data_IF_022470158264
#
_entry.id   IF_022470158264
#
_cell.length_a   1.000
_cell.length_b   1.000
_cell.length_c   1.000
_cell.angle_alpha   90.00
_cell.angle_beta   90.00
_cell.angle_gamma   90.00
#
_symmetry.space_group_name_H-M   'P 1'
#
loop_
_entity.id
_entity.type
_entity.pdbx_description
1 polymer ?
#
# COMPACT_ATOMS: atom_id res chain seq x y z
N UNK A 1 -21.22 -3.05 13.75
CA UNK A 1 -20.64 -4.86 14.51
C UNK A 1 -18.93 -3.91 14.37
N UNK A 2 -17.90 -4.69 15.10
CA UNK A 2 -17.04 -4.04 15.15
C UNK A 2 -16.05 -5.09 14.41
N UNK A 3 -15.19 -4.43 13.13
CA UNK A 3 -14.69 -4.95 12.27
C UNK A 3 -13.19 -5.10 13.19
N UNK A 4 -13.25 -6.76 13.24
CA UNK A 4 -12.24 -7.23 13.84
C UNK A 4 -10.99 -6.43 13.06
N UNK A 5 -9.98 -6.09 13.93
CA UNK A 5 -9.05 -4.80 13.72
C UNK A 5 -7.70 -5.61 13.17
N UNK A 6 -7.69 -6.66 13.52
CA UNK A 6 -6.28 -7.25 13.10
C UNK A 6 -6.57 -7.73 11.55
N UNK A 7 -8.13 -7.88 10.79
CA UNK A 7 -8.00 -7.91 9.56
C UNK A 7 -7.96 -6.47 8.49
N UNK A 8 -7.61 -5.90 9.14
CA UNK A 8 -7.52 -4.47 8.66
C UNK A 8 -5.97 -4.11 7.78
N UNK A 9 -4.89 -4.58 8.63
CA UNK A 9 -4.00 -4.63 7.86
C UNK A 9 -2.80 -5.68 7.56
N UNK A 10 -3.35 -5.91 6.83
CA UNK A 10 -2.85 -7.36 6.26
C UNK A 10 -1.68 -7.23 5.51
N UNK A 11 -0.53 -8.43 5.50
CA UNK A 11 0.64 -8.70 4.82
C UNK A 11 1.64 -9.27 6.30
N UNK A 12 2.73 -9.81 5.72
CA UNK A 12 3.48 -10.87 6.69
C UNK A 12 4.51 -10.24 5.77
N UNK A 13 5.24 -9.21 4.85
CA UNK A 13 6.29 -8.82 5.03
C UNK A 13 6.79 -7.77 6.19
N UNK A 14 8.55 -7.89 6.44
CA UNK A 14 9.17 -7.60 7.50
C UNK A 14 8.38 -5.58 7.95
N UNK A 15 8.57 -4.90 6.96
CA UNK A 15 7.53 -3.49 6.93
C UNK A 15 6.61 -3.50 7.59
N UNK A 16 5.59 -4.49 7.31
CA UNK A 16 3.97 -4.94 7.69
C UNK A 16 4.00 -4.64 9.55
N UNK A 17 5.18 -5.93 10.14
CA UNK A 17 5.13 -6.46 10.92
C UNK A 17 5.40 -5.35 11.51
N UNK A 18 6.60 -4.70 11.52
CA UNK A 18 7.28 -3.36 12.08
C UNK A 18 6.29 -2.11 12.57
N UNK A 19 5.33 -1.92 11.33
CA UNK A 19 4.26 -1.50 11.26
C UNK A 19 3.10 -1.67 12.52
N UNK A 20 2.69 -2.66 12.29
CA UNK A 20 2.01 -3.30 13.25
C UNK A 20 2.81 -3.11 14.98
N UNK A 21 3.92 -3.72 15.33
CA UNK A 21 4.14 -3.53 16.39
C UNK A 21 4.34 -1.61 16.66
N UNK A 22 4.66 -0.94 15.49
CA UNK A 22 4.49 0.37 16.06
C UNK A 22 3.01 1.23 16.41
N UNK A 23 2.21 0.91 15.47
CA UNK A 23 1.03 0.75 15.97
C UNK A 23 0.52 0.85 17.40
N UNK A 24 0.94 -0.79 17.59
CA UNK A 24 0.41 -1.15 19.39
C UNK A 24 1.06 -0.06 20.59
N UNK A 25 2.39 -0.04 20.12
CA UNK A 25 3.16 1.12 20.94
C UNK A 25 2.70 2.96 21.05
N UNK A 26 1.92 2.93 19.47
CA UNK A 26 1.83 4.42 19.40
C UNK A 26 0.16 5.01 20.06
N UNK A 27 -0.68 3.64 19.39
CA UNK A 27 -2.23 3.60 20.22
C UNK A 27 -1.95 3.91 21.94
N UNK A 28 -1.64 3.56 22.06
CA UNK A 28 -1.33 3.59 24.11
C UNK A 28 -1.07 5.04 24.18
N UNK A 29 -0.48 5.86 23.67
CA UNK A 29 0.24 7.36 23.59
C UNK A 29 -0.96 8.56 23.10
N UNK A 30 -1.45 9.34 23.46
CA UNK A 30 -2.28 10.10 23.00
C UNK A 30 -1.90 11.41 22.58
N UNK A 31 -0.99 11.14 22.05
CA UNK A 31 0.58 12.03 20.73
C UNK A 31 -0.62 12.47 19.22
N UNK A 32 -0.35 12.82 18.69
CA UNK A 32 -0.40 13.65 17.37
C UNK A 32 0.66 12.23 16.40
N UNK A 33 0.28 11.80 15.68
CA UNK A 33 0.73 11.18 13.96
C UNK A 33 1.07 11.32 13.00
N UNK A 34 2.12 11.70 12.57
CA UNK A 34 1.70 11.98 11.11
C UNK A 34 2.18 10.77 10.10
N UNK A 35 1.46 10.17 9.10
CA UNK A 35 1.35 9.24 8.44
C UNK A 35 1.63 9.62 7.02
N UNK A 36 2.90 9.01 6.49
CA UNK A 36 3.56 9.49 4.98
C UNK A 36 3.36 7.95 4.11
N UNK A 37 3.07 8.25 3.13
CA UNK A 37 3.09 7.56 2.08
C UNK A 37 2.32 7.82 0.66
N UNK A 38 2.85 7.03 0.06
CA UNK A 38 1.78 7.38 -1.59
C UNK A 38 0.42 7.02 -1.56
N UNK A 39 -0.28 7.25 -2.16
CA UNK A 39 -1.89 7.08 -2.39
C UNK A 39 -2.24 5.55 -2.66
N UNK A 40 -2.86 5.15 -2.11
CA UNK A 40 -3.46 4.15 -2.12
C UNK A 40 -2.76 2.72 -1.28
N UNK A 41 -1.35 3.35 -0.44
CA UNK A 41 -1.03 2.52 0.26
C UNK A 41 -1.39 1.76 1.32
N UNK A 42 -2.46 2.36 1.95
CA UNK A 42 -3.53 2.24 3.16
C UNK A 42 -3.11 3.09 4.37
N UNK A 43 -2.62 4.64 4.39
CA UNK A 43 -2.94 5.53 5.38
C UNK A 43 -3.80 5.44 6.47
N UNK A 44 -5.23 5.32 6.06
CA UNK A 44 -6.56 5.11 6.54
C UNK A 44 -6.50 4.26 7.51
N UNK A 45 -6.26 3.23 6.75
CA UNK A 45 -6.30 1.93 7.56
C UNK A 45 -5.56 1.81 8.66
N UNK A 46 -4.32 2.56 8.67
CA UNK A 46 -3.20 2.49 10.10
C UNK A 46 -3.86 3.56 10.67
N UNK A 47 -4.77 4.71 10.56
CA UNK A 47 -4.88 5.64 11.05
C UNK A 47 -6.37 4.87 12.28
N UNK A 48 -6.87 4.24 11.22
CA UNK A 48 -8.07 3.55 12.30
C UNK A 48 -8.14 2.23 12.84
N UNK A 49 -6.57 1.64 12.62
CA UNK A 49 -6.10 0.81 13.54
C UNK A 49 -5.48 1.28 14.81
N UNK A 50 -4.86 2.39 14.71
CA UNK A 50 -4.58 3.42 16.40
C UNK A 50 -5.52 3.63 16.90
N UNK A 51 -6.52 4.13 16.12
CA UNK A 51 -7.65 4.84 16.79
C UNK A 51 -8.77 3.31 17.48
N UNK A 52 -8.50 2.35 17.14
CA UNK A 52 -9.37 1.12 17.45
C UNK A 52 -8.32 0.23 18.39
N UNK A 53 -7.13 0.91 18.58
CA UNK A 53 -5.99 0.20 19.47
C UNK A 53 -5.73 1.32 20.86
N UNK A 54 -6.47 2.54 20.62
CA UNK A 54 -6.23 3.37 21.43
C UNK A 54 -7.13 3.76 22.81
N UNK A 55 -6.83 4.37 24.26
CA UNK A 55 -8.12 4.27 25.14
C UNK A 55 -9.18 5.45 24.39
N UNK A 56 -9.42 5.53 23.10
CA UNK A 56 -10.30 6.07 22.81
C UNK A 56 -10.82 5.52 21.38
N UNK A 57 -11.09 3.76 21.68
CA UNK A 57 -11.53 2.77 20.66
C UNK A 57 -13.32 3.30 20.67
N UNK A 58 -13.84 3.61 21.66
CA UNK A 58 -14.96 3.49 21.96
C UNK A 58 -15.49 4.57 21.53
N UNK A 59 -15.09 5.91 21.44
CA UNK A 59 -15.04 7.23 20.85
C UNK A 59 -15.11 7.54 19.39
N UNK A 60 -15.31 8.92 19.18
CA UNK A 60 -16.28 9.11 17.23
C UNK A 60 -14.36 8.79 16.62
N UNK A 61 -14.47 8.56 15.84
CA UNK A 61 -13.57 8.50 14.96
C UNK A 61 -13.90 9.16 13.83
N UNK A 62 -13.57 10.35 13.13
CA UNK A 62 -13.98 11.28 12.48
C UNK A 62 -12.77 11.43 11.30
N UNK A 63 -13.21 10.74 9.98
CA UNK A 63 -12.44 10.96 8.76
C UNK A 63 -12.47 12.14 7.83
N UNK A 64 -11.30 12.84 8.09
CA UNK A 64 -11.56 13.95 6.41
C UNK A 64 -10.35 14.06 5.54
N UNK A 65 -11.01 14.21 4.16
CA UNK A 65 -10.19 14.50 3.33
C UNK A 65 -10.34 15.58 3.13
N UNK A 66 -8.92 16.45 3.15
CA UNK A 66 -8.41 17.95 3.20
C UNK A 66 -8.58 18.17 1.74
N UNK A 67 -8.53 17.30 0.62
CA UNK A 67 -8.72 17.16 -0.76
C UNK A 67 -10.15 16.87 -1.53
N UNK A 68 -10.65 16.30 -0.40
CA UNK A 68 -12.11 16.22 -1.01
C UNK A 68 -13.18 16.87 -1.10
N UNK A 69 -12.88 18.17 0.00
CA UNK A 69 -13.73 19.37 0.50
C UNK A 69 -13.06 20.43 -0.57
N UNK A 70 -14.25 21.00 -0.59
CA UNK A 70 -13.64 22.53 -1.69
C UNK A 70 -12.82 23.62 -0.43
N UNK A 71 -12.12 24.28 -1.13
CA UNK A 71 -11.42 25.05 -0.29
C UNK A 71 -12.14 25.85 0.57
N UNK A 72 -13.21 26.73 -0.32
CA UNK A 72 -14.21 27.80 0.32
C UNK A 72 -15.01 27.00 1.65
N UNK A 73 -15.09 25.87 1.69
CA UNK A 73 -16.42 24.77 2.47
C UNK A 73 -15.51 24.53 3.43
N UNK A 74 -14.47 23.82 3.53
CA UNK A 74 -13.17 23.34 4.30
C UNK A 74 -12.73 23.96 5.91
N UNK A 75 -13.47 25.21 5.80
CA UNK A 75 -13.07 25.77 6.25
C UNK A 75 -14.60 25.47 7.99
N UNK A 76 -15.69 26.09 6.77
CA UNK A 76 -16.53 25.91 7.94
C UNK A 76 -17.25 24.64 7.80
N UNK A 77 -16.53 23.36 7.27
CA UNK A 77 -16.59 21.90 7.80
C UNK A 77 -16.02 21.73 9.08
N UNK A 78 -14.63 22.15 9.04
CA UNK A 78 -13.79 21.95 9.45
C UNK A 78 -14.04 22.74 11.18
N UNK A 79 -13.70 23.85 11.22
CA UNK A 79 -14.59 24.67 12.81
C UNK A 79 -15.75 25.31 12.47
N UNK A 80 -17.10 24.75 12.00
CA UNK A 80 -17.89 24.97 12.13
C UNK A 80 -18.35 26.39 11.33
N UNK A 81 -19.81 27.02 11.49
CA UNK A 81 -20.14 28.43 11.24
C UNK A 81 -21.25 28.83 12.30
N UNK A 82 -21.54 30.25 12.22
CA UNK A 82 -22.85 30.62 12.86
C UNK A 82 -23.28 30.94 11.79
N UNK A 83 -24.91 31.64 12.25
CA UNK A 83 -25.67 31.54 11.24
C UNK A 83 -25.40 33.03 10.37
N UNK A 84 -25.40 33.70 9.07
CA UNK A 84 -25.04 34.89 8.53
C UNK A 84 -23.40 34.91 8.39
N UNK A 85 -22.72 33.79 8.89
CA UNK A 85 -20.97 34.16 8.87
C UNK A 85 -20.50 34.08 7.31
N UNK A 86 -21.23 33.59 6.39
CA UNK A 86 -21.29 34.08 4.66
C UNK A 86 -22.06 34.20 3.74
N UNK A 87 -22.44 34.05 2.64
CA UNK A 87 -23.30 34.30 1.70
C UNK A 87 -24.09 32.62 1.28
N UNK A 88 -25.38 32.16 2.24
CA UNK A 88 -25.28 31.14 2.38
C UNK A 88 -25.70 29.94 3.37
N UNK A 89 -24.97 30.83 4.42
CA UNK A 89 -24.95 29.80 6.11
C UNK A 89 -26.37 30.50 6.31
N UNK A 90 -27.68 30.35 5.91
CA UNK A 90 -28.77 30.09 6.88
C UNK A 90 -29.02 29.59 8.61
N UNK A 91 -27.63 28.81 8.83
CA UNK A 91 -28.49 28.44 10.08
C UNK A 91 -26.41 28.17 10.91
N UNK A 92 -26.66 28.03 11.89
CA UNK A 92 -25.15 27.65 12.50
C UNK A 92 -25.19 26.39 12.36
N UNK A 93 -23.62 25.68 12.22
CA UNK A 93 -23.17 24.43 12.36
C UNK A 93 -22.32 24.53 12.93
N UNK A 94 -22.14 23.03 13.73
CA UNK A 94 -21.25 22.38 14.70
C UNK A 94 -19.99 21.87 13.52
N UNK A 95 -18.35 22.03 14.10
CA UNK A 95 -17.33 21.87 12.91
C UNK A 95 -17.30 20.10 12.97
N UNK A 96 -16.48 19.73 12.54
CA UNK A 96 -15.72 18.19 12.28
C UNK A 96 -14.72 18.15 14.00
N UNK A 97 -13.83 18.97 13.92
CA UNK A 97 -13.20 19.08 15.20
C UNK A 97 -14.19 19.02 16.58
N UNK A 98 -15.29 19.79 16.60
CA UNK A 98 -16.08 19.72 17.33
C UNK A 98 -16.70 18.50 17.25
N UNK A 99 -17.09 17.84 16.53
CA UNK A 99 -18.11 16.32 16.13
C UNK A 99 -16.77 15.53 16.81
N UNK A 100 -15.60 15.80 16.95
CA UNK A 100 -14.53 14.42 17.11
C UNK A 100 -14.05 15.30 18.98
N UNK A 101 -14.97 15.80 19.30
CA UNK A 101 -14.16 15.85 20.44
C UNK A 101 -14.22 14.53 21.98
N UNK A 102 -13.04 14.38 22.26
CA UNK A 102 -13.26 13.01 23.42
C UNK A 102 -12.64 11.82 22.05
N UNK A 103 -12.83 12.24 20.72
CA UNK A 103 -12.41 10.93 20.01
C UNK A 103 -11.19 11.61 19.27
N UNK A 104 -11.23 10.73 17.96
CA UNK A 104 -9.68 10.90 17.16
C UNK A 104 -10.28 11.51 15.75
N UNK A 105 -9.89 12.06 15.59
CA UNK A 105 -10.26 13.07 13.64
C UNK A 105 -8.54 12.45 12.76
N UNK A 106 -9.06 12.20 11.36
CA UNK A 106 -7.95 11.98 10.74
C UNK A 106 -7.72 12.35 9.90
N UNK A 107 -6.93 13.80 10.12
CA UNK A 107 -6.74 14.72 8.51
C UNK A 107 -5.77 13.87 7.99
N UNK A 108 -6.93 13.62 6.37
CA UNK A 108 -5.86 12.64 5.56
C UNK A 108 -5.82 14.19 4.05
N UNK A 109 -5.01 13.65 3.25
CA UNK A 109 -4.27 14.95 2.47
C UNK A 109 -4.23 15.85 3.20
N UNK A 110 -3.11 15.69 4.44
CA UNK A 110 -2.93 17.18 5.05
C UNK A 110 -2.44 17.93 4.17
N UNK A 111 -1.57 18.24 3.10
CA UNK A 111 -0.57 18.92 2.62
C UNK A 111 -1.47 19.28 1.55
N UNK A 112 -2.78 19.13 1.23
CA UNK A 112 -3.63 20.06 0.44
C UNK A 112 -4.66 20.73 1.24
N UNK A 113 -4.47 21.45 2.58
CA UNK A 113 -5.12 22.36 3.41
C UNK A 113 -4.60 23.66 3.41
N UNK A 114 -5.48 24.64 2.83
CA UNK A 114 -4.92 26.03 2.59
C UNK A 114 -4.18 26.76 3.52
N UNK A 115 -2.83 27.28 3.55
CA UNK A 115 -2.07 28.00 4.27
C UNK A 115 -2.74 28.63 5.46
N UNK A 116 -4.34 29.31 5.09
CA UNK A 116 -4.68 30.13 6.37
C UNK A 116 -5.22 29.43 6.91
N UNK A 117 -5.85 28.29 7.17
CA UNK A 117 -6.87 27.03 7.20
C UNK A 117 -5.34 26.12 8.71
N UNK A 118 -4.35 26.34 7.80
CA UNK A 118 -3.42 25.85 8.89
C UNK A 118 -3.01 26.54 9.55
N UNK A 119 -3.06 28.04 10.10
CA UNK A 119 -2.24 28.55 11.21
C UNK A 119 -4.08 28.40 12.26
N UNK A 120 -5.25 28.09 11.94
CA UNK A 120 -6.28 28.00 12.90
C UNK A 120 -6.20 26.50 13.25
N UNK A 121 -5.80 25.64 12.88
CA UNK A 121 -5.65 23.86 12.98
C UNK A 121 -4.23 24.30 13.87
N UNK A 122 -3.53 24.75 14.01
CA UNK A 122 -2.07 24.88 15.02
C UNK A 122 -2.30 24.74 16.56
N UNK A 123 -3.64 26.17 16.79
CA UNK A 123 -3.92 26.83 17.80
C UNK A 123 -4.79 25.72 18.14
N UNK A 124 -6.14 24.89 17.47
CA UNK A 124 -6.32 23.64 18.01
C UNK A 124 -4.89 22.61 18.57
N UNK A 125 -4.38 22.26 17.86
CA UNK A 125 -3.46 21.28 18.11
C UNK A 125 -2.39 22.05 19.74
N UNK A 126 -2.41 23.23 19.36
CA UNK A 126 -1.49 23.59 20.91
C UNK A 126 -2.49 23.72 22.12
N UNK A 127 -3.88 24.31 21.93
CA UNK A 127 -4.88 25.29 22.82
C UNK A 127 -6.23 24.08 23.25
N UNK A 128 -6.17 23.37 22.21
CA UNK A 128 -8.40 22.92 22.02
C UNK A 128 -8.78 23.48 22.13
N UNK A 129 -8.67 24.39 21.34
CA UNK A 129 -9.61 25.42 21.40
C UNK A 129 -9.83 25.44 19.57
N UNK A 130 -11.34 25.93 19.65
CA UNK A 130 -11.82 25.35 18.07
C UNK A 130 -13.02 27.22 18.31
N UNK A 131 -12.62 27.64 17.18
CA UNK A 131 -13.64 28.72 16.65
C UNK A 131 -14.45 29.05 15.13
N UNK A 132 -15.35 28.55 15.76
CA UNK A 132 -16.09 28.99 14.74
C UNK A 132 -16.24 30.22 13.37
N UNK A 133 -16.60 30.03 12.44
CA UNK A 133 -16.61 31.26 11.17
C UNK A 133 -17.37 32.17 11.75
N UNK A 134 -17.33 33.39 11.75
CA UNK A 134 -18.30 34.52 11.92
C UNK A 134 -18.25 34.31 13.81
N UNK A 135 -18.12 33.46 14.63
CA UNK A 135 -17.84 33.65 16.09
C UNK A 135 -16.55 34.07 16.88
N UNK A 136 -16.92 34.73 17.57
CA UNK A 136 -16.12 35.44 18.36
C UNK A 136 -15.93 34.41 20.03
N UNK A 137 -16.95 33.36 20.13
CA UNK A 137 -17.29 32.39 21.18
C UNK A 137 -16.13 31.33 20.32
N UNK A 138 -15.16 30.91 21.78
CA UNK A 138 -14.63 29.77 21.28
C UNK A 138 -14.90 28.50 22.35
N UNK A 139 -14.76 27.46 21.54
CA UNK A 139 -15.10 25.81 22.61
C UNK A 139 -14.07 25.05 22.50
N UNK A 140 -13.78 24.45 23.41
CA UNK A 140 -12.96 23.77 24.16
C UNK A 140 -12.90 22.77 23.77
N UNK A 141 -12.21 22.02 22.99
CA UNK A 141 -12.20 20.60 22.77
C UNK A 141 -10.99 19.53 22.93
N UNK A 142 -11.71 18.14 23.33
CA UNK A 142 -9.76 17.02 23.56
C UNK A 142 -10.15 16.16 22.40
N UNK A 143 -9.80 16.66 21.65
CA UNK A 143 -9.56 15.76 20.01
C UNK A 143 -7.66 14.98 19.97
N UNK A 144 -8.15 13.81 19.86
CA UNK A 144 -6.33 13.02 19.17
C UNK A 144 -6.96 13.37 17.96
N UNK A 145 -5.51 13.94 17.54
CA UNK A 145 -5.06 14.25 15.78
C UNK A 145 -4.27 13.12 14.85
N UNK A 146 -4.45 12.85 14.58
CA UNK A 146 -3.98 11.65 13.37
C UNK A 146 -4.12 12.43 11.80
N UNK A 147 -2.83 12.75 11.46
CA UNK A 147 -2.46 13.15 9.77
C UNK A 147 -2.05 12.36 9.01
N UNK A 148 -2.71 12.64 7.51
CA UNK A 148 -1.78 11.64 6.76
C UNK A 148 -1.71 12.40 5.55
N UNK A 149 -0.51 12.25 4.78
CA UNK A 149 -0.18 13.28 3.29
C UNK A 149 0.76 11.97 2.41
N UNK A 150 0.31 12.35 1.47
CA UNK A 150 0.80 11.38 0.34
C UNK A 150 2.21 12.18 -0.31
N UNK A 151 2.33 13.79 0.37
CA UNK A 151 3.53 14.42 -0.33
C UNK A 151 4.38 14.68 1.07
N UNK A 152 5.50 14.72 0.53
CA UNK A 152 6.68 15.54 1.60
C UNK A 152 6.41 16.62 2.33
N UNK A 153 6.32 17.00 3.48
CA UNK A 153 5.36 18.03 3.89
C UNK A 153 7.03 18.54 3.89
N UNK A 154 7.97 18.70 4.71
CA UNK A 154 9.48 19.01 4.55
C UNK A 154 9.69 19.72 3.39
N UNK A 155 9.57 19.36 1.64
CA UNK A 155 9.33 19.36 0.64
C UNK A 155 7.98 21.39 0.67
N UNK A 156 6.87 20.81 0.97
CA UNK A 156 5.87 21.89 1.02
C UNK A 156 6.24 22.62 1.64
N UNK A 157 6.96 23.03 2.97
CA UNK A 157 7.75 23.71 4.16
C UNK A 157 8.63 24.45 3.40
N UNK A 158 9.49 24.25 2.92
CA UNK A 158 10.59 24.42 1.70
C UNK A 158 9.98 25.21 0.87
N UNK A 159 9.25 24.95 0.22
CA UNK A 159 7.81 25.98 -0.83
C UNK A 159 6.80 26.62 -0.93
N UNK A 160 7.17 27.13 0.81
CA UNK A 160 6.10 27.61 1.47
C UNK A 160 4.76 27.80 1.46
N UNK A 161 4.06 26.42 0.81
CA UNK A 161 2.74 26.12 0.64
C UNK A 161 2.21 25.50 1.92
N UNK A 162 3.10 24.95 2.76
CA UNK A 162 2.87 24.64 4.43
C UNK A 162 3.71 25.28 5.37
N UNK A 163 3.26 25.31 6.47
CA UNK A 163 3.51 26.22 7.62
C UNK A 163 4.60 25.26 8.44
N UNK A 164 5.82 25.77 8.79
CA UNK A 164 6.51 24.98 9.61
C UNK A 164 6.80 24.67 11.11
N UNK A 165 5.87 25.74 12.08
CA UNK A 165 5.35 25.57 12.96
C UNK A 165 4.19 24.16 12.87
N UNK A 166 3.35 24.41 12.22
CA UNK A 166 2.35 23.45 12.31
C UNK A 166 3.03 21.68 12.00
N UNK A 167 4.42 21.85 10.76
CA UNK A 167 4.79 20.20 10.33
C UNK A 167 5.43 20.24 11.91
N UNK A 168 6.21 20.96 12.46
CA UNK A 168 6.48 19.89 13.75
C UNK A 168 5.60 19.62 14.87
N UNK A 169 4.36 20.28 14.46
CA UNK A 169 3.24 20.36 15.82
C UNK A 169 2.42 19.08 15.22
N UNK A 170 2.52 18.24 14.01
CA UNK A 170 2.27 17.11 13.90
C UNK A 170 3.46 16.05 13.56
N UNK A 171 4.36 16.41 13.07
CA UNK A 171 5.15 15.25 13.61
C UNK A 171 6.30 14.58 14.43
N UNK A 172 5.20 14.50 15.48
CA UNK A 172 5.43 14.05 16.94
C UNK A 172 5.78 12.48 16.74
N UNK A 173 5.05 11.75 16.27
CA UNK A 173 5.19 10.29 15.51
C UNK A 173 5.15 10.25 14.32
N UNK A 174 6.45 10.32 13.32
CA UNK A 174 6.14 9.70 11.78
C UNK A 174 6.12 8.20 12.01
N UNK A 175 5.10 8.08 10.94
CA UNK A 175 4.63 6.69 10.70
C UNK A 175 5.02 6.71 9.10
N UNK A 176 5.80 5.59 8.05
CA UNK A 176 6.11 5.55 6.93
C UNK A 176 5.10 4.18 6.43
N UNK A 177 4.28 4.42 5.46
CA UNK A 177 3.76 3.09 4.38
C UNK A 177 4.33 2.88 3.79
N UNK A 178 5.07 1.57 3.70
CA UNK A 178 5.65 1.43 2.24
C UNK A 178 4.45 1.13 1.25
N UNK A 179 5.05 1.26 -0.21
CA UNK A 179 4.55 1.56 -1.20
C UNK A 179 4.72 -0.39 -1.42
N UNK A 180 3.54 -0.93 -2.30
CA UNK A 180 3.21 -1.82 -2.23
C UNK A 180 4.36 -2.75 -3.20
N UNK A 181 4.96 -1.91 -4.43
CA UNK A 181 6.50 -2.69 -4.79
C UNK A 181 7.50 -3.32 -3.97
N UNK A 182 7.60 -2.30 -2.56
CA UNK A 182 8.37 -2.86 -1.79
C UNK A 182 7.65 -3.57 -0.74
N UNK A 183 6.82 -4.67 -0.65
CA UNK A 183 6.22 -5.50 -0.24
C UNK A 183 5.29 -6.00 -0.89
N UNK A 184 5.97 -7.16 -2.05
CA UNK A 184 5.43 -7.63 -3.35
C UNK A 184 4.81 -9.22 -2.39
N UNK A 185 5.73 -9.54 -1.28
CA UNK A 185 5.23 -10.47 -1.11
C UNK A 185 3.70 -10.86 -0.13
N UNK A 186 3.44 -9.13 -0.03
CA UNK A 186 1.94 -9.28 0.47
C UNK A 186 0.76 -9.46 -0.92
N UNK A 187 1.08 -9.75 -1.64
CA UNK A 187 0.15 -8.93 -3.06
C UNK A 187 -0.39 -10.38 -2.43
N UNK A 188 -0.03 -11.67 -2.44
CA UNK A 188 -0.67 -13.15 -2.89
C UNK A 188 -1.93 -13.04 -1.48
N UNK A 189 -1.60 -12.53 -0.46
CA UNK A 189 -2.60 -12.17 0.83
C UNK A 189 -3.58 -11.28 0.32
N UNK A 190 -2.99 -10.15 -0.37
CA UNK A 190 -4.27 -8.66 -0.33
C UNK A 190 -5.48 -9.52 -1.53
N UNK A 191 -4.64 -10.05 -2.57
CA UNK A 191 -5.47 -10.86 -3.84
C UNK A 191 -6.65 -11.72 -2.99
N UNK A 192 -5.80 -12.60 -1.90
CA UNK A 192 -6.87 -13.59 -1.74
C UNK A 192 -7.87 -13.50 -0.79
N UNK A 193 -7.65 -12.00 0.18
CA UNK A 193 -8.11 -10.98 1.35
C UNK A 193 -9.84 -10.24 0.62
N UNK A 194 -9.26 -10.25 -0.52
CA UNK A 194 -10.21 -9.15 -1.95
C UNK A 194 -11.12 -10.24 -2.46
N UNK A 195 -10.97 -11.29 -2.71
CA UNK A 195 -11.57 -12.83 -3.17
C UNK A 195 -12.34 -13.21 -2.32
N UNK A 196 -12.40 -13.32 -1.18
CA UNK A 196 -12.83 -13.33 -0.02
C UNK A 196 -13.77 -12.52 0.50
N UNK A 197 -13.51 -11.19 0.72
CA UNK A 197 -14.87 -10.35 0.70
C UNK A 197 -15.58 -10.20 -0.81
N UNK A 198 -15.16 -10.64 -1.69
CA UNK A 198 -16.37 -10.58 -3.14
C UNK A 198 -17.16 -12.08 -2.60
N UNK A 199 -16.46 -13.37 -2.49
CA UNK A 199 -17.33 -14.16 -2.44
C UNK A 199 -18.51 -14.10 -1.23
N UNK A 200 -17.76 -13.52 0.14
CA UNK A 200 -18.66 -13.36 1.38
C UNK A 200 -20.16 -12.19 0.72
N UNK A 201 -20.30 -11.58 0.00
CA UNK A 201 -20.92 -10.70 -0.84
C UNK A 201 -21.87 -11.52 -2.13
N UNK A 202 -21.53 -12.25 -2.65
CA UNK A 202 -21.76 -12.83 -3.69
C UNK A 202 -21.51 -14.65 -3.45
N UNK A 203 -22.02 -15.41 -2.35
CA UNK A 203 -21.95 -16.58 -2.25
C UNK A 203 -22.05 -17.93 -3.34
N UNK A 204 -22.41 -17.68 -4.29
CA UNK A 204 -22.31 -18.86 -5.15
C UNK A 204 -21.08 -18.98 -6.03
N UNK A 205 -20.32 -18.20 -6.35
CA UNK A 205 -18.93 -18.54 -6.83
C UNK A 205 -17.90 -18.58 -6.49
N UNK A 206 -17.20 -19.82 -6.20
CA UNK A 206 -15.68 -20.01 -5.83
C UNK A 206 -14.75 -19.11 -6.79
N UNK A 207 -14.58 -18.24 -6.90
CA UNK A 207 -13.33 -17.67 -7.76
C UNK A 207 -11.98 -17.51 -7.24
N UNK A 208 -11.45 -18.05 -7.89
CA UNK A 208 -9.65 -18.58 -7.96
C UNK A 208 -8.89 -17.53 -9.00
N UNK A 209 -7.34 -17.92 -8.13
CA UNK A 209 -6.62 -17.13 -9.48
C UNK A 209 -5.30 -17.77 -10.17
N UNK A 210 -5.28 -18.37 -11.08
CA UNK A 210 -4.39 -18.82 -12.28
C UNK A 210 -2.97 -18.24 -11.62
N UNK A 211 -2.15 -19.65 -11.37
CA UNK A 211 -0.31 -19.22 -10.97
C UNK A 211 -0.18 -18.39 -12.22
N UNK A 212 -0.32 -18.44 -13.24
CA UNK A 212 0.50 -17.46 -13.98
C UNK A 212 -0.52 -15.63 -14.03
N UNK A 213 -1.33 -15.81 -13.81
CA UNK A 213 -2.38 -14.33 -13.46
C UNK A 213 -1.14 -13.76 -12.14
N UNK A 214 -1.26 -14.39 -10.89
CA UNK A 214 -0.68 -14.40 -9.86
C UNK A 214 0.91 -13.87 -9.91
N UNK A 215 1.56 -14.44 -10.47
CA UNK A 215 2.91 -14.16 -11.45
C UNK A 215 2.50 -12.79 -11.88
N UNK A 216 2.14 -12.42 -12.95
CA UNK A 216 1.71 -10.73 -13.32
C UNK A 216 1.56 -10.15 -12.11
N UNK A 217 0.65 -10.31 -11.45
CA UNK A 217 0.22 -9.58 -10.59
C UNK A 217 1.43 -9.37 -9.69
N UNK A 218 2.25 -10.03 -9.16
CA UNK A 218 3.33 -9.86 -8.11
C UNK A 218 4.35 -9.42 -9.11
N UNK A 219 4.21 -8.88 -9.97
CA UNK A 219 5.61 -8.71 -11.01
C UNK A 219 5.14 -6.94 -11.25
N UNK A 220 4.00 -6.54 -11.08
CA UNK A 220 3.61 -5.62 -11.46
C UNK A 220 4.35 -4.43 -10.29
N UNK A 221 4.37 -3.30 -10.70
CA UNK A 221 4.78 -1.88 -9.40
C UNK A 221 3.38 -1.43 -9.12
N UNK A 222 2.63 -1.17 -9.20
CA UNK A 222 1.41 -0.90 -8.77
C UNK A 222 1.21 0.56 -8.05
N UNK A 223 1.55 1.46 -9.10
CA UNK A 223 1.16 2.67 -8.70
C UNK A 223 0.15 3.16 -7.99
N UNK A 224 -0.41 3.47 -7.94
CA UNK A 224 -1.67 2.78 -7.04
C UNK A 224 -2.36 1.93 -5.68
N UNK A 225 -1.05 1.37 -5.44
CA UNK A 225 -0.18 0.61 -4.18
C UNK A 225 -2.28 -0.28 -4.53
N UNK A 226 -2.72 -0.52 -2.97
CA UNK A 226 -3.30 -1.81 -2.14
C UNK A 226 -4.75 -1.33 -2.73
N UNK A 227 -5.13 0.08 -3.17
CA UNK A 227 -6.41 0.67 -4.06
C UNK A 227 -6.53 0.40 -5.17
N UNK A 228 -4.98 0.64 -6.21
CA UNK A 228 -5.15 -0.39 -6.87
C UNK A 228 -5.50 -1.42 -7.26
N UNK A 229 -4.82 -2.26 -6.72
CA UNK A 229 -4.86 -3.97 -6.48
C UNK A 229 -6.36 -4.00 -6.20
N UNK A 230 -6.84 -3.32 -5.04
CA UNK A 230 -8.43 -3.78 -4.21
C UNK A 230 -9.21 -3.65 -6.06
N UNK A 231 -9.24 -3.12 -6.62
CA UNK A 231 -9.89 -2.80 -8.09
C UNK A 231 -9.76 -3.25 -8.76
N UNK A 232 -8.71 -3.76 -9.18
CA UNK A 232 -8.27 -4.63 -10.25
C UNK A 232 -8.70 -6.21 -10.09
N UNK A 233 -8.59 -6.57 -8.50
CA UNK A 233 -9.55 -8.07 -8.26
C UNK A 233 -10.72 -7.88 -8.34
N UNK A 234 -11.18 -7.12 -7.61
CA UNK A 234 -12.62 -6.55 -7.70
C UNK A 234 -13.46 -6.55 -9.58
N UNK A 235 -12.73 -6.28 -10.32
CA UNK A 235 -13.03 -5.94 -11.65
C UNK A 235 -12.79 -6.65 -12.36
N UNK A 236 -11.90 -8.20 -12.56
CA UNK A 236 -11.39 -9.49 -12.31
C UNK A 236 -12.04 -10.51 -12.41
N UNK A 237 -12.88 -10.66 -10.59
CA UNK A 237 -13.65 -10.88 -10.43
C UNK A 237 -15.20 -11.06 -10.56
N UNK A 238 -15.45 -10.24 -10.77
CA UNK A 238 -16.70 -9.71 -12.07
C UNK A 238 -17.00 -9.98 -13.20
N UNK A 239 -16.03 -10.12 -14.06
CA UNK A 239 -15.71 -10.18 -15.21
C UNK A 239 -15.80 -11.81 -15.49
N UNK A 240 -15.06 -12.61 -14.28
CA UNK A 240 -14.49 -13.67 -14.48
C UNK A 240 -16.31 -14.88 -14.65
N UNK A 241 -16.14 -15.46 -16.13
CA UNK A 241 -17.22 -16.17 -15.81
C UNK A 241 -16.85 -17.76 -15.64
N UNK A 242 -15.45 -18.50 -15.97
CA UNK A 242 -15.08 -19.65 -15.66
C UNK A 242 -14.65 -19.73 -13.75
N UNK A 243 -14.99 -19.00 -12.89
CA UNK A 243 -14.17 -19.72 -11.28
C UNK A 243 -12.61 -19.32 -11.56
N UNK A 244 -12.23 -19.04 -12.56
CA UNK A 244 -10.27 -18.92 -12.36
C UNK A 244 -10.53 -17.57 -13.25
N UNK A 245 -9.23 -16.73 -12.55
CA UNK A 245 -8.87 -15.74 -13.21
C UNK A 245 -7.92 -16.22 -13.86
N UNK A 246 -7.70 -15.94 -15.12
CA UNK A 246 -6.62 -16.42 -15.58
C UNK A 246 -5.98 -14.95 -16.45
N UNK A 247 -4.77 -15.30 -16.69
CA UNK A 247 -3.76 -14.34 -17.61
C UNK A 247 -4.22 -13.65 -18.45
N UNK A 248 -5.15 -14.39 -19.17
CA UNK A 248 -5.89 -13.78 -20.63
C UNK A 248 -7.06 -12.65 -20.34
N UNK A 249 -7.51 -12.85 -19.35
CA UNK A 249 -8.34 -11.69 -17.96
C UNK A 249 -7.66 -10.33 -17.54
N UNK A 250 -6.17 -10.29 -17.78
CA UNK A 250 -5.43 -9.34 -17.57
C UNK A 250 -5.38 -8.62 -17.93
N UNK A 251 -5.29 -6.60 -18.04
CA UNK A 251 -4.70 -5.68 -18.88
C UNK A 251 -3.30 -6.00 -19.34
N UNK A 252 -3.71 -5.53 -20.54
CA UNK A 252 -2.04 -5.71 -21.59
C UNK A 252 -0.82 -5.45 -20.46
N UNK A 253 -1.52 -3.94 -19.61
CA UNK A 253 -0.05 -3.10 -19.38
C UNK A 253 0.67 -4.27 -17.94
N UNK A 254 -0.31 -4.96 -17.27
CA UNK A 254 0.04 -5.93 -16.19
C UNK A 254 0.74 -7.12 -17.20
N UNK A 255 0.20 -7.54 -17.99
CA UNK A 255 1.25 -8.50 -18.97
C UNK A 255 2.64 -8.13 -19.24
N UNK A 256 2.78 -7.27 -19.91
CA UNK A 256 3.88 -6.44 -20.33
C UNK A 256 4.72 -5.81 -19.57
N UNK A 257 4.33 -5.16 -18.12
CA UNK A 257 5.05 -5.10 -17.26
C UNK A 257 5.71 -6.89 -16.74
N UNK A 258 5.02 -7.33 -17.22
CA UNK A 258 5.62 -8.89 -16.25
C UNK A 258 6.75 -9.34 -16.76
N UNK A 259 8.12 -8.89 -16.16
CA UNK A 259 9.05 -9.12 -16.51
C UNK A 259 9.16 -10.57 -16.13
N UNK A 260 9.46 -11.87 -16.43
CA UNK A 260 10.21 -13.26 -16.31
C UNK A 260 10.56 -12.81 -14.61
N UNK A 261 9.92 -12.51 -13.96
CA UNK A 261 10.75 -12.86 -12.88
C UNK A 261 10.67 -14.00 -12.47
N UNK A 262 11.40 -14.87 -12.27
CA UNK A 262 11.85 -15.95 -11.62
C UNK A 262 10.68 -16.20 -9.95
N UNK A 263 10.03 -16.83 -10.14
CA UNK A 263 9.00 -16.77 -8.82
C UNK A 263 9.53 -16.98 -7.30
N UNK A 264 9.39 -16.31 -6.58
CA UNK A 264 10.44 -17.13 -5.29
C UNK A 264 10.36 -17.99 -4.69
N UNK A 265 11.50 -19.09 -5.15
CA UNK A 265 11.83 -20.50 -4.10
C UNK A 265 11.10 -20.53 -3.20
N UNK A 266 9.23 -20.95 -3.00
CA UNK A 266 9.09 -20.85 -1.37
C UNK A 266 9.40 -22.31 -0.80
N UNK A 267 10.89 -22.47 -0.52
CA UNK A 267 11.46 -23.21 0.39
C UNK A 267 10.49 -23.56 1.62
N UNK A 268 9.89 -24.85 1.67
CA UNK A 268 9.23 -24.77 3.17
C UNK A 268 9.56 -25.87 3.70
N UNK A 269 10.91 -25.38 5.07
CA UNK A 269 11.63 -25.95 5.79
C UNK A 269 10.44 -27.17 6.58
N UNK A 270 9.93 -27.96 6.27
CA UNK A 270 9.13 -28.86 6.90
C UNK A 270 10.03 -29.82 8.01
N UNK A 271 9.44 -30.85 8.44
CA UNK A 271 10.24 -31.49 9.58
C UNK A 271 11.18 -32.34 8.77
N UNK A 272 10.94 -32.85 7.59
CA UNK A 272 11.71 -33.76 6.60
C UNK A 272 12.98 -33.59 6.69
N UNK A 273 13.44 -31.91 6.42
CA UNK A 273 14.53 -31.44 6.34
C UNK A 273 14.31 -30.94 4.78
N UNK A 274 15.11 -30.14 4.27
CA UNK A 274 15.73 -29.89 2.54
C UNK A 274 17.00 -30.05 2.09
N UNK A 275 17.08 -31.03 1.07
CA UNK A 275 18.35 -31.12 0.75
C UNK A 275 18.82 -29.71 -0.12
N UNK A 276 19.66 -29.26 0.51
CA UNK A 276 20.42 -27.81 -0.18
C UNK A 276 20.71 -27.64 -1.44
N UNK A 277 21.24 -29.41 -1.69
CA UNK A 277 22.44 -29.80 -2.90
C UNK A 277 21.45 -29.99 -4.08
N UNK A 278 20.03 -30.33 -3.90
CA UNK A 278 18.78 -30.91 -5.20
C UNK A 278 18.40 -29.44 -5.45
N UNK A 279 18.03 -28.17 -4.29
CA UNK A 279 17.24 -26.84 -4.48
C UNK A 279 18.13 -26.25 -5.16
N UNK A 280 20.02 -26.36 -4.71
CA UNK A 280 20.72 -25.55 -5.82
C UNK A 280 20.90 -25.95 -7.43
N UNK A 281 20.73 -27.35 -7.36
CA UNK A 281 20.45 -28.18 -7.95
C UNK A 281 19.24 -27.66 -9.46
N UNK A 282 18.37 -27.71 -8.99
CA UNK A 282 17.23 -27.11 -9.78
C UNK A 282 17.32 -25.46 -9.83
N UNK A 283 17.72 -24.86 -9.00
CA UNK A 283 17.81 -23.37 -9.62
C UNK A 283 19.03 -23.22 -10.52
N UNK A 284 20.05 -23.69 -10.67
CA UNK A 284 20.97 -23.90 -11.56
C UNK A 284 20.40 -24.62 -13.08
N UNK A 285 19.60 -25.48 -12.83
CA UNK A 285 19.28 -25.96 -14.32
C UNK A 285 17.79 -25.00 -14.43
N UNK A 286 17.21 -24.20 -14.14
CA UNK A 286 16.29 -23.42 -14.34
C UNK A 286 17.15 -21.79 -14.98
N UNK A 287 18.26 -21.36 -14.01
CA UNK A 287 18.85 -20.56 -15.19
C UNK A 287 19.62 -20.49 -16.29
N UNK A 288 20.17 -22.19 -16.02
CA UNK A 288 20.74 -22.45 -17.50
C UNK A 288 19.80 -22.70 -19.01
N UNK A 289 18.96 -23.15 -18.23
CA UNK A 289 17.73 -23.30 -19.43
C UNK A 289 16.82 -22.48 -19.85
N UNK A 290 16.96 -21.06 -19.05
CA UNK A 290 16.44 -19.74 -19.41
C UNK A 290 17.61 -18.52 -20.12
N UNK A 291 18.60 -19.14 -20.03
CA UNK A 291 20.01 -18.54 -20.76
C UNK A 291 19.84 -18.93 -21.99
N UNK A 292 19.92 -20.33 -22.54
CA UNK A 292 19.86 -21.27 -23.46
C UNK A 292 18.57 -20.51 -24.44
N UNK A 293 17.33 -20.60 -23.93
CA UNK A 293 16.06 -19.98 -24.31
C UNK A 293 16.49 -18.74 -24.88
N UNK A 294 17.03 -17.75 -24.58
CA UNK A 294 17.01 -16.21 -24.47
C UNK A 294 17.94 -16.18 -25.54
N UNK A 295 19.53 -16.80 -25.84
CA UNK A 295 20.26 -16.94 -27.03
C UNK A 295 20.21 -17.80 -27.96
N UNK A 296 18.79 -18.89 -28.18
CA UNK A 296 18.68 -19.84 -29.61
C UNK A 296 19.16 -20.66 -29.23
N UNK A 297 19.85 -21.19 -28.16
CA UNK A 297 20.24 -22.44 -27.87
C UNK A 297 21.98 -21.95 -28.10
N UNK A 298 22.89 -20.59 -28.15
CA UNK A 298 24.30 -20.87 -28.50
C UNK A 298 24.69 -21.28 -26.48
N UNK A 299 25.19 -22.18 -26.57
CA UNK A 299 26.06 -22.48 -25.40
C UNK A 299 26.95 -21.29 -24.87
N UNK A 300 27.89 -20.50 -25.92
CA UNK A 300 29.33 -19.74 -25.62
C UNK A 300 28.30 -18.20 -24.91
N UNK A 301 26.88 -17.79 -25.65
CA UNK A 301 26.51 -16.78 -25.08
C UNK A 301 25.61 -16.88 -24.21
N UNK A 302 24.87 -18.10 -24.06
CA UNK A 302 24.51 -18.23 -22.75
C UNK A 302 25.38 -18.58 -21.64
N UNK A 303 27.18 -18.84 -21.27
CA UNK A 303 27.48 -19.20 -20.64
C UNK A 303 28.12 -17.60 -20.06
N UNK A 304 28.26 -16.62 -21.14
CA UNK A 304 28.99 -15.50 -20.92
C UNK A 304 27.47 -14.66 -20.22
N UNK A 305 26.50 -14.87 -20.45
CA UNK A 305 25.07 -14.30 -19.87
C UNK A 305 25.06 -14.83 -18.29
N UNK A 306 25.68 -15.77 -18.25
CA UNK A 306 25.25 -16.13 -17.16
C UNK A 306 26.80 -15.91 -15.95
N UNK A 307 27.59 -15.38 -16.93
CA UNK A 307 29.51 -15.33 -15.74
C UNK A 307 30.00 -15.96 -15.98
N UNK A 308 30.12 -17.27 -16.20
CA UNK A 308 30.52 -18.76 -16.74
C UNK A 308 31.47 -18.65 -17.87
N UNK A 309 32.38 -19.85 -17.47
CA UNK A 309 33.45 -20.14 -18.26
C UNK A 309 32.65 -21.48 -19.13
N UNK A 310 32.97 -21.35 -20.60
CA UNK A 310 32.25 -22.33 -21.55
C UNK A 310 32.52 -23.43 -20.74
N UNK A 311 33.82 -24.43 -20.54
CA UNK A 311 34.09 -25.42 -19.72
C UNK A 311 32.91 -25.91 -18.49
N UNK A 312 32.71 -24.77 -17.57
CA UNK A 312 32.03 -24.83 -16.36
C UNK A 312 30.25 -24.69 -16.90
N UNK A 313 29.90 -24.43 -17.89
CA UNK A 313 28.48 -24.02 -18.26
C UNK A 313 28.19 -25.21 -18.62
N UNK A 314 28.95 -26.41 -19.68
CA UNK A 314 28.98 -27.25 -20.53
C UNK A 314 29.16 -28.87 -19.41
N UNK A 315 29.43 -28.62 -17.90
CA UNK A 315 29.29 -29.34 -16.94
C UNK A 315 28.70 -29.12 -16.42
N UNK A 316 28.23 -28.24 -16.12
CA UNK A 316 26.90 -27.63 -15.25
C UNK A 316 25.26 -28.15 -16.13
N UNK A 317 25.58 -28.16 -17.25
CA UNK A 317 24.32 -28.12 -18.33
C UNK A 317 24.39 -29.75 -18.04
N UNK A 318 25.46 -30.75 -18.00
CA UNK A 318 25.38 -31.93 -18.02
C UNK A 318 24.92 -32.79 -16.56
N UNK A 319 25.07 -32.10 -15.58
CA UNK A 319 24.99 -32.30 -14.54
C UNK A 319 23.31 -31.99 -13.59
N UNK A 320 22.77 -30.63 -14.93
CA UNK A 320 21.45 -30.70 -14.40
C UNK A 320 20.27 -31.44 -15.12
N UNK A 321 20.66 -32.02 -16.32
CA UNK A 321 20.40 -33.03 -17.27
C UNK A 321 19.43 -32.24 -18.16
N UNK A 322 19.61 -30.99 -18.50
CA UNK A 322 18.99 -30.06 -19.50
C UNK A 322 19.58 -30.44 -20.90
N UNK A 323 18.35 -31.00 -21.48
CA UNK A 323 18.64 -30.96 -23.13
C UNK A 323 18.65 -30.08 -23.90
N UNK A 324 19.62 -29.62 -24.60
CA UNK A 324 19.94 -28.55 -25.30
C UNK A 324 19.17 -28.73 -26.77
N UNK A 325 17.86 -27.95 -27.06
CA UNK A 325 17.66 -28.05 -28.62
C UNK A 325 18.60 -28.23 -29.73
N UNK A 326 18.41 -29.07 -30.66
CA UNK A 326 19.62 -28.84 -31.63
C UNK A 326 19.64 -27.89 -32.29
N UNK A 327 21.06 -27.43 -32.09
CA UNK A 327 21.39 -25.95 -32.77
C UNK A 327 21.70 -26.77 -34.32
N UNK A 328 21.08 -26.34 -34.81
CA UNK A 328 21.72 -26.22 -36.62
C UNK A 328 23.01 -25.60 -36.82
N UNK A 329 23.70 -26.47 -36.72
CA UNK A 329 24.90 -26.44 -36.94
C UNK A 329 25.84 -26.82 -38.40
N UNK A 330 24.51 -26.19 -39.20
CA UNK A 330 25.66 -26.87 -40.38
C UNK A 330 26.49 -25.05 -41.12
N UNK A 331 27.16 -25.79 -41.89
CA UNK A 331 28.33 -24.99 -42.54
C UNK A 331 29.09 -24.15 -42.60
N UNK A 332 30.54 -24.49 -41.93
CA UNK A 332 32.17 -23.86 -42.88
C UNK A 332 32.85 -24.53 -42.99
N UNK A 333 32.76 -25.21 -44.56
CA UNK A 333 33.97 -26.39 -44.88
C UNK A 333 34.02 -25.50 -46.43
N UNK A 334 34.89 -24.69 -46.61
CA UNK A 334 34.86 -23.88 -48.14
C UNK A 334 35.91 -23.24 -47.74
#
# INVERSE_FOLDING_TARGET
>A
MPFAVEQALIGEHPAIVKLRALIERVAAAEVTVLITGESGTGKEVVAQAIHMRSPRCNQSFVPVNCAAIPHDLLESEMFGHERGAFTGAAGSRHGLLTTADRGTILLDEIGEMPIGLQAKLLRVLEDGVVRPVGSDRATRVNVRVIAASNVDLGDAVARGTFREDLFYRLQVVPIVVAPLRERRSDIPLLTEHFLERIRDRTPRREITISREAMVALWSYDWPGNVRELENMVERLAILCENSTIDMAMLPENLVAGARPATPPLKVKLNDGGVNLNDLVRELEGRLINDALKQTGGNKQAAARMLGLKRTTFSAKLRRCGVIAPASLDQSEEG
#
